data_IF_706305859175
#
_entry.id   IF_706305859175
#
_cell.length_a   1.000
_cell.length_b   1.000
_cell.length_c   1.000
_cell.angle_alpha   90.00
_cell.angle_beta   90.00
_cell.angle_gamma   90.00
#
_symmetry.space_group_name_H-M   'P 1'
#
loop_
_entity.id
_entity.type
_entity.pdbx_description
1 polymer ?
#
# COMPACT_ATOMS: atom_id res chain seq x y z
N UNK A 1 -11.89 -3.05 0.00
CA UNK A 1 -10.72 -3.01 -1.15
C UNK A 1 -12.24 -1.89 -2.17
N UNK A 2 -11.79 -0.61 -2.36
CA UNK A 2 -12.58 0.23 -3.05
C UNK A 2 -12.46 -0.72 -4.53
N UNK A 3 -13.51 -0.39 -4.93
CA UNK A 3 -13.64 -1.22 -6.56
C UNK A 3 -12.89 0.17 -7.30
N UNK A 4 -12.86 -0.86 -8.73
CA UNK A 4 -12.16 -0.09 -9.61
C UNK A 4 -13.51 1.04 -10.15
N UNK A 5 -14.37 1.36 -9.89
CA UNK A 5 -16.30 1.96 -10.00
C UNK A 5 -15.92 3.34 -9.29
N UNK A 6 -15.32 2.90 -8.28
CA UNK A 6 -15.23 4.34 -6.82
C UNK A 6 -13.91 5.19 -8.04
N UNK A 7 -13.19 4.55 -8.37
CA UNK A 7 -12.42 5.21 -8.92
C UNK A 7 -12.38 5.60 -10.32
N UNK A 8 -13.31 4.87 -11.13
CA UNK A 8 -13.66 5.47 -12.17
C UNK A 8 -14.90 6.98 -12.44
N UNK A 9 -15.53 6.90 -11.30
CA UNK A 9 -16.59 8.31 -10.94
C UNK A 9 -15.95 9.25 -10.27
N UNK A 10 -14.79 9.45 -9.73
CA UNK A 10 -13.75 10.35 -9.62
C UNK A 10 -12.80 10.78 -10.62
N UNK A 11 -12.39 10.25 -11.31
CA UNK A 11 -11.97 10.37 -12.79
C UNK A 11 -12.29 10.52 -13.88
N UNK A 12 -13.95 10.32 -14.16
CA UNK A 12 -14.35 10.55 -15.17
C UNK A 12 -14.58 11.53 -16.17
N UNK A 13 -14.16 11.68 -17.25
CA UNK A 13 -13.56 13.05 -17.63
C UNK A 13 -12.61 13.96 -17.47
N UNK A 14 -11.73 13.62 -16.86
CA UNK A 14 -10.49 14.35 -15.91
C UNK A 14 -9.48 13.78 -17.08
N UNK A 15 -8.71 14.82 -17.77
CA UNK A 15 -7.52 13.92 -18.48
C UNK A 15 -6.26 14.11 -18.09
N UNK A 16 -6.19 15.48 -17.19
CA UNK A 16 -4.99 15.55 -16.88
C UNK A 16 -4.89 16.57 -15.62
N UNK A 17 -4.42 16.72 -14.61
CA UNK A 17 -4.42 17.93 -13.10
C UNK A 17 -2.82 18.08 -13.06
N UNK A 18 -3.03 19.98 -13.30
CA UNK A 18 -1.70 20.38 -12.74
C UNK A 18 -1.08 20.90 -11.64
N UNK A 19 -0.33 20.14 -11.30
CA UNK A 19 0.49 20.49 -9.53
C UNK A 19 1.17 21.40 -10.01
N UNK A 20 1.29 22.58 -11.42
CA UNK A 20 2.77 23.23 -11.24
C UNK A 20 2.15 24.88 -10.43
N UNK A 21 2.87 25.89 -10.70
CA UNK A 21 2.33 27.29 -9.69
C UNK A 21 3.44 27.41 -8.50
N UNK A 22 2.49 27.75 -7.49
CA UNK A 22 3.71 28.05 -6.10
C UNK A 22 2.91 27.08 -5.17
N UNK A 23 2.16 26.95 -5.30
CA UNK A 23 1.53 25.31 -3.82
C UNK A 23 2.56 24.36 -4.48
N UNK A 24 3.02 23.74 -3.21
CA UNK A 24 4.05 22.69 -3.23
C UNK A 24 3.21 21.50 -2.55
N UNK A 25 2.92 20.33 -3.23
CA UNK A 25 2.37 19.14 -2.51
C UNK A 25 3.10 18.77 -1.62
N UNK A 26 1.92 17.71 -0.74
CA UNK A 26 2.72 17.01 0.36
C UNK A 26 2.90 15.65 -0.26
N UNK A 27 3.77 14.38 -0.44
CA UNK A 27 3.11 13.31 -0.15
C UNK A 27 2.08 13.21 0.58
N UNK A 28 0.87 11.71 0.31
CA UNK A 28 0.04 11.61 0.62
C UNK A 28 0.21 9.91 1.31
N UNK A 29 0.85 9.44 2.59
CA UNK A 29 1.15 8.33 2.78
C UNK A 29 -0.74 7.23 3.03
N UNK A 30 -0.25 6.17 2.05
CA UNK A 30 -1.65 5.07 2.47
C UNK A 30 -1.29 3.97 3.17
N UNK A 31 -2.47 3.60 4.33
CA UNK A 31 -2.04 2.87 5.63
C UNK A 31 -2.93 1.55 5.53
N UNK A 32 -4.36 2.17 4.90
CA UNK A 32 -5.43 0.99 4.97
C UNK A 32 -5.88 0.55 3.53
N UNK A 33 -6.39 -0.67 3.73
CA UNK A 33 -6.63 -1.15 2.36
C UNK A 33 -8.40 -0.42 2.12
N UNK A 34 -8.71 0.13 2.72
CA UNK A 34 -9.87 1.30 2.31
C UNK A 34 -9.31 2.11 1.89
N UNK A 35 -7.88 2.88 1.76
CA UNK A 35 -7.75 3.76 0.89
C UNK A 35 -7.04 3.25 -0.47
N UNK A 36 -7.17 4.43 -1.32
CA UNK A 36 -6.69 4.08 -2.69
C UNK A 36 -6.11 5.48 -3.19
N UNK A 37 -5.26 5.22 -4.05
CA UNK A 37 -4.73 6.61 -4.33
C UNK A 37 -5.40 6.83 -5.68
N UNK A 38 -5.68 8.16 -5.81
CA UNK A 38 -6.59 8.61 -7.19
C UNK A 38 -5.61 9.44 -8.40
N UNK A 39 -4.90 9.67 -7.99
CA UNK A 39 -3.35 9.99 -8.74
C UNK A 39 -2.35 9.98 -8.11
N UNK A 40 -1.06 9.62 -8.80
CA UNK A 40 0.31 8.88 -8.76
C UNK A 40 1.04 9.57 -9.52
N UNK A 41 2.22 10.33 -9.16
CA UNK A 41 3.00 10.91 -10.39
C UNK A 41 3.83 9.79 -10.84
N UNK A 42 4.82 10.53 -11.85
CA UNK A 42 6.11 9.56 -12.31
C UNK A 42 7.26 9.22 -11.25
N UNK A 43 7.51 9.66 -10.28
CA UNK A 43 8.01 9.62 -9.28
C UNK A 43 7.46 8.63 -7.78
N UNK A 44 6.06 8.19 -8.33
CA UNK A 44 5.46 7.44 -7.10
C UNK A 44 4.75 8.24 -5.90
N UNK A 45 4.82 9.61 -6.02
CA UNK A 45 4.18 9.88 -5.16
C UNK A 45 2.65 10.24 -5.37
N UNK A 46 1.64 9.39 -4.13
CA UNK A 46 0.50 9.95 -3.90
C UNK A 46 0.19 11.29 -3.88
N UNK A 47 -0.65 11.84 -4.94
CA UNK A 47 -0.88 13.29 -4.64
C UNK A 47 -2.34 13.53 -4.47
N UNK A 48 -3.47 12.69 -4.28
CA UNK A 48 -4.49 12.52 -4.82
C UNK A 48 -4.85 11.23 -4.17
N UNK A 49 -5.43 11.11 -2.96
CA UNK A 49 -6.53 9.89 -2.38
C UNK A 49 -7.73 9.77 -1.90
N UNK A 50 -8.60 8.56 -2.15
CA UNK A 50 -9.60 8.77 -1.64
C UNK A 50 -9.77 7.37 -0.23
N UNK A 51 -10.90 7.43 0.17
CA UNK A 51 -10.56 6.40 1.05
C UNK A 51 -12.44 6.01 2.01
N UNK A 52 -12.82 4.66 1.89
CA UNK A 52 -14.17 4.40 2.37
C UNK A 52 -13.73 4.07 4.13
N UNK A 53 -14.84 4.92 5.00
CA UNK A 53 -14.63 5.12 6.39
C UNK A 53 -16.20 5.23 6.92
N UNK A 54 -16.07 3.96 7.85
CA UNK A 54 -17.60 3.80 8.33
C UNK A 54 -18.24 3.62 7.22
N UNK A 55 -19.77 4.09 7.50
CA UNK A 55 -20.54 4.30 6.01
C UNK A 55 -20.25 6.45 4.86
N UNK A 56 -19.24 6.93 5.47
CA UNK A 56 -18.95 7.41 4.68
C UNK A 56 -17.91 7.55 4.01
N UNK A 57 -17.38 8.29 3.03
CA UNK A 57 -16.37 8.72 2.17
C UNK A 57 -15.35 10.34 2.07
N UNK A 58 -13.77 9.50 1.76
CA UNK A 58 -13.07 11.06 2.05
C UNK A 58 -12.41 11.01 0.74
N UNK A 59 -12.13 12.09 0.01
CA UNK A 59 -10.90 12.52 -0.95
C UNK A 59 -9.92 13.51 -0.07
N UNK A 60 -8.70 13.43 -0.14
CA UNK A 60 -7.59 14.02 0.15
C UNK A 60 -6.85 14.83 -1.12
N UNK A 61 -6.68 15.99 -0.96
CA UNK A 61 -5.97 16.73 -1.90
C UNK A 61 -4.43 16.53 -1.05
N UNK A 62 -3.19 16.80 -1.16
CA UNK A 62 -2.05 17.20 -0.88
C UNK A 62 -1.71 18.51 -0.89
N UNK A 63 -2.46 19.16 -0.83
CA UNK A 63 -2.47 20.87 -0.81
C UNK A 63 -3.98 21.19 -0.60
N UNK A 64 -4.50 22.47 0.14
CA UNK A 64 -5.39 22.96 -0.19
C UNK A 64 -5.64 23.97 -1.03
N UNK A 65 -4.62 24.52 -1.91
CA UNK A 65 -5.00 25.42 -2.99
C UNK A 65 -5.61 24.40 -4.20
N UNK A 66 -5.10 23.50 -4.07
CA UNK A 66 -5.70 22.35 -5.39
C UNK A 66 -7.51 22.11 -5.37
N UNK A 67 -7.98 22.20 -3.95
CA UNK A 67 -9.47 22.79 -3.78
C UNK A 67 -10.11 23.71 -4.28
N UNK A 68 -9.28 24.50 -4.39
CA UNK A 68 -9.77 26.20 -4.76
C UNK A 68 -8.96 26.88 -5.94
N UNK A 69 -8.52 26.23 -6.98
CA UNK A 69 -8.11 26.19 -8.09
C UNK A 69 -8.85 25.53 -9.65
N UNK A 70 -9.10 26.13 -10.42
CA UNK A 70 -10.24 26.22 -11.51
C UNK A 70 -9.65 25.06 -12.24
N UNK A 71 -8.25 24.58 -12.30
CA UNK A 71 -7.71 23.75 -13.13
C UNK A 71 -8.14 22.15 -12.56
N UNK A 72 -8.83 22.02 -11.48
CA UNK A 72 -8.98 20.61 -10.66
C UNK A 72 -10.64 20.68 -10.64
N UNK A 73 -11.40 21.48 -11.24
CA UNK A 73 -13.03 21.75 -10.73
C UNK A 73 -13.91 20.52 -11.48
N UNK A 74 -13.45 20.36 -12.58
CA UNK A 74 -13.87 18.61 -13.47
C UNK A 74 -13.53 17.69 -12.09
N UNK A 75 -12.34 17.23 -11.78
CA UNK A 75 -12.31 16.64 -10.52
C UNK A 75 -13.25 16.89 -9.60
N UNK A 76 -13.39 17.85 -8.86
CA UNK A 76 -13.94 18.19 -7.74
C UNK A 76 -15.45 18.24 -8.15
N UNK A 77 -16.01 18.60 -9.25
CA UNK A 77 -17.28 18.32 -9.62
C UNK A 77 -17.94 16.52 -9.60
N UNK A 78 -16.76 15.65 -9.37
CA UNK A 78 -17.23 14.19 -9.51
C UNK A 78 -16.96 14.47 -8.27
N UNK A 79 -15.77 14.55 -7.45
CA UNK A 79 -15.41 14.06 -5.79
C UNK A 79 -17.08 13.94 -5.30
N UNK A 80 -17.89 15.49 -5.27
CA UNK A 80 -19.25 15.90 -4.58
C UNK A 80 -20.07 14.54 -4.56
N UNK A 81 -20.34 14.51 -6.02
CA UNK A 81 -21.16 13.25 -5.86
C UNK A 81 -20.90 11.99 -5.20
N UNK A 82 -19.62 12.12 -5.68
CA UNK A 82 -19.00 10.45 -5.21
C UNK A 82 -19.02 10.69 -3.62
N UNK A 83 -18.45 11.31 -3.03
CA UNK A 83 -18.64 11.41 -1.59
C UNK A 83 -20.14 11.21 -0.89
N UNK A 84 -21.08 12.16 -1.59
CA UNK A 84 -22.65 11.44 -1.24
C UNK A 84 -22.88 11.52 -2.42
N UNK A 85 -24.25 10.74 -2.75
CA UNK A 85 -24.92 10.58 -4.20
C UNK A 85 -26.19 11.23 -4.29
N UNK A 86 -26.57 11.90 -2.64
CA UNK A 86 -27.81 12.55 -2.70
C UNK A 86 -27.37 13.88 -3.13
N UNK A 87 -28.26 14.69 -4.36
CA UNK A 87 -27.79 15.34 -4.79
C UNK A 87 -28.85 16.64 -4.25
N UNK A 88 -29.52 16.50 -3.11
CA UNK A 88 -29.91 17.48 -2.43
C UNK A 88 -29.98 17.74 -0.45
N UNK A 89 -28.34 17.33 -1.03
CA UNK A 89 -27.30 17.72 0.18
C UNK A 89 -26.90 18.37 0.64
N UNK A 90 -27.05 19.42 2.00
CA UNK A 90 -26.71 20.61 2.05
C UNK A 90 -24.51 20.10 1.77
N UNK A 91 -23.88 21.24 0.92
CA UNK A 91 -22.42 20.96 1.35
C UNK A 91 -21.82 22.51 1.77
N UNK A 92 -21.12 21.79 3.26
CA UNK A 92 -20.49 23.03 4.06
C UNK A 92 -19.18 23.15 3.47
N UNK A 93 -18.53 24.30 2.99
CA UNK A 93 -17.64 24.92 2.24
C UNK A 93 -16.83 25.70 3.11
N UNK A 94 -15.70 25.45 3.66
CA UNK A 94 -14.64 26.31 4.23
C UNK A 94 -14.32 28.06 3.77
N UNK A 95 -14.51 28.72 4.91
CA UNK A 95 -14.21 30.13 4.14
C UNK A 95 -13.11 30.52 3.62
N UNK A 96 -12.06 29.43 3.55
CA UNK A 96 -11.03 29.84 2.93
C UNK A 96 -11.10 29.23 1.20
N UNK A 97 -11.84 28.50 1.08
CA UNK A 97 -12.25 28.09 -0.50
C UNK A 97 -13.06 28.86 -1.30
N UNK A 98 -13.10 30.25 -1.75
CA UNK A 98 -14.27 30.63 -2.37
C UNK A 98 -13.72 30.14 -3.64
N UNK A 99 -12.92 29.88 -4.29
CA UNK A 99 -13.57 29.19 -6.12
C UNK A 99 -14.03 27.78 -5.68
N UNK A 100 -13.91 27.60 -5.23
CA UNK A 100 -14.91 25.77 -4.81
C UNK A 100 -16.27 26.41 -4.42
N UNK A 101 -16.31 27.58 -3.46
CA UNK A 101 -17.96 27.62 -3.44
C UNK A 101 -18.59 28.13 -4.26
N UNK A 102 -18.26 28.69 -5.15
CA UNK A 102 -18.61 29.40 -6.46
C UNK A 102 -19.10 28.40 -7.40
N UNK A 103 -17.79 27.39 -7.82
CA UNK A 103 -18.32 26.80 -8.69
C UNK A 103 -19.18 25.66 -8.09
N UNK A 104 -19.53 25.28 -7.20
CA UNK A 104 -20.45 24.47 -6.97
C UNK A 104 -21.84 24.80 -6.75
N UNK A 105 -21.84 26.04 -6.45
CA UNK A 105 -23.00 26.64 -6.54
C UNK A 105 -23.65 27.00 -7.54
N UNK A 106 -22.46 27.62 -8.57
CA UNK A 106 -22.80 27.69 -10.48
C UNK A 106 -23.39 26.25 -10.81
N UNK A 107 -22.94 25.24 -10.59
CA UNK A 107 -23.27 23.82 -10.64
C UNK A 107 -24.70 23.34 -9.94
N UNK A 108 -25.39 24.44 -9.70
CA UNK A 108 -26.65 24.27 -8.62
C UNK A 108 -26.14 23.30 -7.37
N UNK A 109 -25.38 23.77 -6.75
CA UNK A 109 -25.19 22.91 -5.43
C UNK A 109 -25.73 23.51 -4.41
N UNK A 110 -26.72 23.09 -3.49
CA UNK A 110 -26.92 23.80 -1.98
C UNK A 110 -25.47 24.07 -1.39
N UNK A 111 -24.88 25.18 -1.89
CA UNK A 111 -24.09 25.08 -0.94
C UNK A 111 -24.03 25.99 0.36
N UNK A 112 -23.31 26.01 1.70
CA UNK A 112 -23.39 26.89 2.97
C UNK A 112 -21.64 27.16 3.20
N UNK A 113 -21.47 28.35 3.41
CA UNK A 113 -20.12 28.97 3.66
C UNK A 113 -19.99 28.66 4.96
N UNK A 114 -19.08 28.29 5.54
CA UNK A 114 -19.04 28.02 7.34
C UNK A 114 -17.16 28.20 7.38
N UNK A 115 -17.04 28.40 8.60
CA UNK A 115 -15.95 28.03 8.99
C UNK A 115 -15.51 26.63 10.22
N UNK A 116 -16.36 25.95 10.16
CA UNK A 116 -16.18 24.99 11.32
C UNK A 116 -17.79 23.41 10.14
N UNK A 117 -17.56 22.58 10.90
CA UNK A 117 -18.54 21.75 10.59
C UNK A 117 -19.87 21.63 11.39
N UNK A 118 -21.18 21.91 10.63
CA UNK A 118 -22.58 22.63 11.38
C UNK A 118 -23.43 21.27 11.03
N UNK A 119 -24.26 21.01 11.63
CA UNK A 119 -25.59 20.55 11.69
C UNK A 119 -25.84 20.70 10.17
N UNK A 120 -26.72 19.17 9.56
CA UNK A 120 -27.40 19.01 8.35
C UNK A 120 -26.64 19.56 7.32
N UNK A 121 -25.13 18.92 7.18
CA UNK A 121 -24.32 18.50 5.88
C UNK A 121 -24.23 17.00 5.59
N UNK A 122 -24.55 17.08 4.20
CA UNK A 122 -23.96 15.81 3.67
C UNK A 122 -23.06 15.97 3.37
N UNK A 123 -21.99 16.77 2.72
CA UNK A 123 -20.25 16.57 2.43
C UNK A 123 -19.55 18.10 3.08
N UNK A 124 -18.78 18.04 3.73
CA UNK A 124 -17.96 19.00 4.23
C UNK A 124 -16.66 19.14 3.54
N UNK A 125 -16.36 20.39 3.20
CA UNK A 125 -14.84 20.58 2.32
C UNK A 125 -14.30 21.44 3.17
N UNK A 126 -13.56 20.85 3.90
CA UNK A 126 -12.41 21.88 4.59
C UNK A 126 -11.01 21.79 4.53
N UNK A 127 -9.59 22.82 4.73
CA UNK A 127 -8.60 22.85 4.83
C UNK A 127 -7.94 21.84 6.11
N UNK A 128 -6.85 20.74 6.57
CA UNK A 128 -6.50 19.89 7.25
C UNK A 128 -5.63 20.75 8.03
N UNK A 129 -5.78 22.24 8.70
CA UNK A 129 -4.76 22.94 9.26
C UNK A 129 -5.84 23.19 10.78
N UNK A 130 -6.81 22.77 11.06
CA UNK A 130 -7.71 23.21 12.61
C UNK A 130 -8.05 21.63 12.42
N UNK A 131 -7.86 21.35 14.18
CA UNK A 131 -7.97 19.77 14.43
C UNK A 131 -9.56 20.19 16.04
N UNK A 132 -9.83 21.21 15.64
CA UNK A 132 -10.67 21.64 16.90
C UNK A 132 -11.93 20.83 17.55
N UNK A 133 -12.20 20.61 15.72
CA UNK A 133 -13.69 19.24 16.01
C UNK A 133 -13.09 18.36 15.31
N UNK A 134 -11.88 17.51 15.27
CA UNK A 134 -11.61 16.52 14.67
C UNK A 134 -12.79 14.92 14.99
N UNK A 135 -12.96 15.59 16.29
CA UNK A 135 -14.31 13.93 16.71
C UNK A 135 -14.82 13.87 16.22
N UNK A 136 -15.71 15.14 16.05
CA UNK A 136 -16.83 15.35 15.21
C UNK A 136 -16.91 15.45 13.72
N UNK A 137 -16.07 15.70 13.04
CA UNK A 137 -15.70 15.20 11.75
C UNK A 137 -15.42 14.20 11.18
N UNK A 138 -14.72 13.38 12.05
CA UNK A 138 -14.56 11.69 12.14
C UNK A 138 -15.95 11.20 12.75
N UNK A 139 -16.90 11.66 13.31
CA UNK A 139 -17.89 10.58 13.55
C UNK A 139 -18.70 11.10 12.41
N UNK A 140 -19.05 12.41 11.96
CA UNK A 140 -19.70 12.94 10.70
C UNK A 140 -19.61 11.71 9.15
N UNK A 141 -18.44 11.49 8.88
CA UNK A 141 -17.44 10.75 8.29
C UNK A 141 -17.97 9.08 8.60
N UNK A 142 -17.90 8.74 9.75
CA UNK A 142 -17.99 7.72 9.94
C UNK A 142 -19.59 6.87 9.83
N UNK A 143 -20.50 7.91 10.37
CA UNK A 143 -22.22 7.91 10.33
C UNK A 143 -22.71 8.36 8.87
N UNK A 144 -21.82 8.63 7.59
CA UNK A 144 -22.29 8.90 6.23
C UNK A 144 -22.16 9.84 5.69
N UNK A 145 -21.67 10.95 6.32
CA UNK A 145 -20.78 11.87 5.47
C UNK A 145 -19.72 12.36 4.79
N UNK A 146 -19.60 12.73 3.91
CA UNK A 146 -19.01 13.03 2.69
C UNK A 146 -17.92 14.06 3.44
N UNK A 147 -16.31 13.97 3.37
CA UNK A 147 -15.04 14.75 3.61
C UNK A 147 -14.64 15.22 1.96
N UNK A 148 -14.02 16.43 2.17
CA UNK A 148 -13.43 16.79 1.14
C UNK A 148 -12.22 17.57 1.43
N UNK A 149 -10.81 16.96 1.88
CA UNK A 149 -9.93 17.84 2.71
C UNK A 149 -8.60 18.12 2.06
N UNK A 150 -7.63 19.26 1.89
CA UNK A 150 -6.60 19.51 1.78
C UNK A 150 -6.01 20.16 2.32
N UNK A 151 -4.77 20.09 2.52
CA UNK A 151 -3.40 20.51 3.55
C UNK A 151 -2.32 20.28 3.05
N UNK A 152 -1.33 20.81 2.96
CA UNK A 152 0.27 20.51 3.09
C UNK A 152 0.55 20.50 4.88
N UNK A 153 1.51 19.20 4.64
CA UNK A 153 2.35 19.09 5.97
C UNK A 153 3.53 19.29 6.04
N UNK A 154 4.53 19.30 5.23
CA UNK A 154 5.61 19.60 4.73
C UNK A 154 5.95 21.07 4.94
N UNK A 155 5.42 22.19 5.41
CA UNK A 155 5.45 23.91 5.43
C UNK A 155 5.77 23.36 7.16
N UNK A 156 4.77 22.72 7.60
CA UNK A 156 3.98 22.74 9.22
C UNK A 156 5.47 21.69 9.78
N UNK A 157 5.85 20.72 9.09
CA UNK A 157 6.97 20.02 10.00
C UNK A 157 8.22 21.24 9.47
N UNK A 158 8.51 22.03 8.89
CA UNK A 158 9.58 22.95 8.72
C UNK A 158 9.47 24.04 10.45
N UNK A 159 8.25 24.10 11.14
CA UNK A 159 7.90 25.11 11.98
C UNK A 159 8.04 24.50 13.40
N UNK A 160 7.52 22.81 13.40
CA UNK A 160 6.99 21.59 14.19
C UNK A 160 8.29 20.65 14.24
N UNK A 161 8.86 20.72 15.37
CA UNK A 161 9.61 19.24 16.00
C UNK A 161 8.85 17.99 16.01
N UNK A 162 7.40 17.58 15.85
CA UNK A 162 6.87 17.02 16.58
C UNK A 162 6.77 16.04 14.77
N UNK A 163 5.99 14.96 15.54
CA UNK A 163 5.77 13.84 14.58
C UNK A 163 4.73 14.45 13.87
N UNK A 164 4.72 14.39 12.12
CA UNK A 164 3.58 14.70 11.43
C UNK A 164 2.57 13.81 11.42
N UNK A 165 3.11 12.58 11.56
CA UNK A 165 1.85 11.59 11.24
C UNK A 165 1.27 11.35 12.65
N UNK A 166 1.41 11.97 13.26
CA UNK A 166 0.95 11.93 14.83
C UNK A 166 0.25 13.48 15.15
N UNK A 167 1.03 14.12 14.92
CA UNK A 167 0.71 15.67 15.88
C UNK A 167 0.12 16.65 14.83
N UNK A 168 0.08 16.58 13.08
CA UNK A 168 -0.17 17.62 12.16
C UNK A 168 -2.12 17.59 12.24
N UNK A 169 -2.55 18.89 12.26
CA UNK A 169 -4.11 18.86 12.33
C UNK A 169 -4.90 17.96 11.58
N UNK A 170 -4.38 18.39 10.03
CA UNK A 170 -5.28 17.41 9.29
C UNK A 170 -5.13 15.67 9.62
N UNK A 171 -3.66 15.58 10.08
CA UNK A 171 -3.97 13.75 10.24
C UNK A 171 -4.64 13.43 11.76
N UNK A 172 -4.87 14.39 12.39
CA UNK A 172 -5.88 14.17 13.69
C UNK A 172 -7.57 13.63 13.09
N UNK A 173 -7.89 14.42 11.86
CA UNK A 173 -8.73 14.36 11.19
C UNK A 173 -9.13 12.73 10.34
N UNK A 174 -7.50 12.83 9.43
CA UNK A 174 -7.76 11.57 8.24
C UNK A 174 -7.09 10.11 8.37
N UNK A 175 -6.54 10.64 9.68
CA UNK A 175 -5.40 9.21 10.16
C UNK A 175 -6.47 7.64 9.95
N UNK A 176 -7.07 7.98 10.72
CA UNK A 176 -8.29 6.90 10.77
C UNK A 176 -9.47 6.27 9.45
N UNK A 177 -9.10 7.26 8.43
CA UNK A 177 -9.35 7.04 6.95
C UNK A 177 -8.17 6.11 6.36
N UNK A 178 -7.27 6.27 6.90
CA UNK A 178 -5.76 5.28 6.09
C UNK A 178 -5.33 6.16 5.33
N UNK A 179 -5.62 7.44 5.32
CA UNK A 179 -4.64 8.30 4.56
C UNK A 179 -4.03 9.33 5.54
N UNK A 180 -2.44 9.62 5.18
CA UNK A 180 -1.87 10.59 6.10
C UNK A 180 -0.94 11.76 5.11
N UNK A 181 -1.29 12.94 5.29
CA UNK A 181 -0.07 13.82 4.88
C UNK A 181 1.28 13.82 5.48
N UNK A 182 2.46 13.91 4.98
CA UNK A 182 3.69 13.37 5.06
C UNK A 182 4.50 14.95 5.22
N UNK A 183 5.52 15.00 5.68
CA UNK A 183 6.75 16.04 6.03
C UNK A 183 7.20 16.09 4.24
N UNK A 184 7.17 15.14 3.68
CA UNK A 184 8.20 15.03 2.42
C UNK A 184 7.01 15.78 1.14
N UNK A 185 7.59 16.48 0.45
CA UNK A 185 7.52 17.16 -0.95
C UNK A 185 7.12 16.15 -2.32
N UNK A 186 5.98 16.43 -2.47
CA UNK A 186 5.18 15.82 -3.74
C UNK A 186 5.82 16.39 -4.86
N UNK A 187 5.69 15.79 -5.79
CA UNK A 187 5.89 16.27 -7.17
C UNK A 187 5.04 16.92 -7.63
N UNK A 188 6.24 18.10 -8.73
CA UNK A 188 4.99 19.17 -9.29
C UNK A 188 5.41 19.27 -11.00
N UNK A 189 3.93 19.02 -11.55
CA UNK A 189 3.92 19.07 -13.05
C UNK A 189 2.32 18.51 -13.23
N UNK A 190 2.50 18.43 -14.65
CA UNK A 190 1.33 18.16 -15.19
C UNK A 190 1.24 16.76 -15.67
N UNK A 191 0.18 16.08 -14.89
CA UNK A 191 0.23 14.40 -14.42
C UNK A 191 -1.25 14.44 -15.11
N UNK A 192 -1.27 13.76 -16.32
CA UNK A 192 -2.22 12.41 -16.90
C UNK A 192 -2.83 11.94 -15.97
N UNK A 193 -4.40 11.80 -15.96
CA UNK A 193 -5.01 10.98 -15.18
C UNK A 193 -5.12 9.90 -15.96
N UNK A 194 -4.99 8.90 -15.56
CA UNK A 194 -5.49 7.07 -16.10
C UNK A 194 -6.65 6.61 -16.31
N UNK A 195 -7.07 6.02 -17.10
CA UNK A 195 -8.77 5.15 -17.36
C UNK A 195 -8.42 4.04 -15.69
N UNK A 196 -7.03 3.28 -15.88
CA UNK A 196 -6.72 2.20 -14.50
C UNK A 196 -6.81 3.18 -13.31
N UNK A 197 -7.13 2.34 -12.22
CA UNK A 197 -6.47 3.43 -10.97
C UNK A 197 -4.80 3.41 -10.66
N UNK A 198 -4.45 4.02 -10.43
CA UNK A 198 -3.30 3.86 -9.68
C UNK A 198 -2.87 2.34 -8.79
N UNK A 199 -1.65 2.19 -9.02
CA UNK A 199 -1.74 0.80 -7.87
C UNK A 199 -0.95 1.52 -6.94
N UNK A 200 -1.23 0.76 -5.89
CA UNK A 200 -0.82 1.53 -4.89
C UNK A 200 0.07 1.80 -4.57
N UNK A 201 1.29 2.61 -3.80
CA UNK A 201 2.70 2.87 -3.50
C UNK A 201 3.46 1.32 -3.15
N UNK A 202 4.35 0.57 -3.53
CA UNK A 202 4.76 -0.28 -2.69
C UNK A 202 5.63 -0.01 -1.57
N UNK A 203 5.67 1.12 -1.14
CA UNK A 203 5.67 1.88 0.04
C UNK A 203 5.04 1.87 1.03
N UNK A 204 3.56 1.65 1.02
CA UNK A 204 2.26 1.33 1.43
C UNK A 204 2.54 -0.29 2.32
N UNK A 205 2.65 -0.84 0.90
CA UNK A 205 3.30 -2.30 1.36
C UNK A 205 4.57 -3.05 2.19
N UNK A 206 5.17 -2.08 2.02
CA UNK A 206 6.73 -2.24 2.41
C UNK A 206 6.36 -1.95 4.13
N UNK A 207 6.16 -1.05 4.36
CA UNK A 207 5.95 -0.71 5.80
C UNK A 207 5.02 -1.44 6.52
N UNK A 208 3.82 -2.02 6.12
CA UNK A 208 2.72 -3.17 6.71
C UNK A 208 4.01 -4.33 6.69
N UNK A 209 4.89 -4.61 5.86
CA UNK A 209 5.55 -5.63 6.08
C UNK A 209 6.51 -5.42 7.33
N UNK A 210 7.41 -4.06 7.24
CA UNK A 210 8.20 -3.92 8.14
C UNK A 210 7.68 -3.70 9.80
N UNK A 211 6.47 -3.47 9.62
CA UNK A 211 5.62 -2.79 11.18
C UNK A 211 6.49 -3.65 12.18
N UNK A 212 7.21 -2.90 13.20
CA UNK A 212 7.76 -3.34 14.40
C UNK A 212 9.06 -4.30 14.39
N UNK A 213 9.42 -4.63 13.30
CA UNK A 213 10.45 -4.92 12.73
C UNK A 213 11.66 -4.21 12.85
N UNK A 214 12.40 -4.24 13.67
CA UNK A 214 13.99 -3.25 14.22
C UNK A 214 15.09 -4.02 12.89
N UNK A 215 15.20 -5.52 12.98
CA UNK A 215 16.22 -6.07 12.19
C UNK A 215 16.03 -7.60 11.99
N UNK A 216 16.93 -8.55 11.20
CA UNK A 216 16.51 -9.24 10.48
C UNK A 216 18.11 -9.96 10.47
N UNK A 217 18.01 -11.24 11.55
CA UNK A 217 19.76 -11.88 11.43
C UNK A 217 20.00 -12.85 10.54
N UNK A 218 20.39 -13.03 9.48
CA UNK A 218 20.99 -13.75 8.36
C UNK A 218 22.65 -14.38 9.11
N UNK A 219 22.58 -14.69 10.36
CA UNK A 219 23.37 -15.25 10.60
C UNK A 219 23.60 -16.60 10.62
N UNK A 220 24.27 -17.23 11.31
CA UNK A 220 23.81 -18.97 11.54
C UNK A 220 24.72 -19.85 10.22
N UNK A 221 24.25 -21.00 9.83
CA UNK A 221 24.22 -21.69 9.00
C UNK A 221 23.82 -21.48 7.93
N UNK A 222 22.78 -21.43 7.81
CA UNK A 222 22.09 -20.98 6.64
C UNK A 222 22.84 -19.87 5.76
N UNK A 223 23.13 -19.92 4.41
CA UNK A 223 23.59 -19.51 3.85
C UNK A 223 22.34 -18.82 2.70
N UNK A 224 21.80 -17.08 2.50
CA UNK A 224 20.98 -17.02 1.48
C UNK A 224 21.48 -17.24 0.53
N UNK A 225 20.91 -17.49 -0.48
CA UNK A 225 20.35 -16.58 -1.74
C UNK A 225 20.65 -15.18 -2.62
N UNK A 226 20.77 -14.67 -3.72
CA UNK A 226 20.50 -13.26 -3.98
C UNK A 226 19.14 -13.59 -4.63
N UNK A 227 18.07 -12.59 -4.79
CA UNK A 227 16.97 -12.95 -5.07
C UNK A 227 16.75 -11.58 -6.46
N UNK A 228 16.70 -11.82 -7.34
CA UNK A 228 16.82 -10.71 -8.78
C UNK A 228 14.92 -10.32 -8.50
N UNK A 229 14.95 -9.16 -8.60
CA UNK A 229 13.90 -8.50 -9.00
C UNK A 229 13.75 -8.04 -10.43
N UNK A 230 12.42 -8.01 -10.98
CA UNK A 230 11.78 -7.97 -12.17
C UNK A 230 10.40 -7.25 -12.45
N UNK A 231 10.25 -6.54 -12.78
CA UNK A 231 9.12 -5.60 -13.76
C UNK A 231 8.63 -4.47 -12.31
N UNK A 232 7.79 -3.45 -12.86
CA UNK A 232 7.21 -2.80 -11.52
C UNK A 232 6.51 -3.07 -10.18
N UNK A 233 5.85 -4.59 -10.33
CA UNK A 233 5.09 -4.87 -9.15
C UNK A 233 6.03 -5.82 -8.24
N UNK A 234 7.09 -5.74 -8.17
CA UNK A 234 8.50 -6.40 -7.25
C UNK A 234 9.03 -5.72 -6.54
N UNK A 235 9.34 -5.38 -5.11
CA UNK A 235 10.24 -4.70 -4.44
C UNK A 235 10.62 -5.49 -3.67
N UNK A 236 12.09 -4.90 -3.20
CA UNK A 236 12.99 -5.03 -2.12
C UNK A 236 12.26 -4.89 -0.62
N UNK A 237 12.50 -5.97 0.53
CA UNK A 237 11.97 -5.79 1.29
C UNK A 237 13.54 -5.53 2.59
N UNK A 238 14.19 -6.32 2.16
CA UNK A 238 15.90 -6.38 3.51
C UNK A 238 16.83 -6.65 2.18
N UNK A 239 17.53 -5.75 1.82
CA UNK A 239 18.99 -5.04 1.66
C UNK A 239 20.04 -5.24 1.86
N UNK A 240 21.05 -5.95 1.88
CA UNK A 240 22.08 -6.36 2.82
C UNK A 240 23.20 -4.80 2.30
N UNK A 241 24.30 -4.40 2.51
CA UNK A 241 25.38 -3.13 2.11
C UNK A 241 25.89 -3.72 1.18
N UNK A 242 25.66 -5.34 0.94
CA UNK A 242 26.57 -5.58 -0.72
C UNK A 242 25.16 -5.37 -1.68
N UNK A 243 24.41 -4.79 -1.15
CA UNK A 243 23.19 -4.66 -2.69
C UNK A 243 22.46 -5.86 -2.82
N UNK A 244 22.57 -6.81 -1.80
CA UNK A 244 22.16 -8.53 -1.92
C UNK A 244 20.58 -8.24 -1.51
N UNK A 245 19.82 -8.69 -2.58
CA UNK A 245 18.26 -8.44 -1.81
C UNK A 245 17.81 -9.89 -1.36
N UNK A 246 17.22 -9.84 -0.31
CA UNK A 246 17.26 -11.02 0.88
C UNK A 246 16.10 -11.45 1.18
N UNK A 247 14.83 -10.69 0.99
CA UNK A 247 13.55 -10.64 1.21
C UNK A 247 12.94 -10.10 0.13
N UNK A 248 11.85 -10.38 -0.70
CA UNK A 248 11.06 -9.42 -1.62
C UNK A 248 9.84 -9.69 -1.42
N UNK A 249 8.76 -8.53 -2.28
CA UNK A 249 7.46 -8.92 -2.22
C UNK A 249 7.17 -8.68 -3.10
N UNK A 250 5.95 -9.12 -4.22
CA UNK A 250 5.46 -8.72 -5.35
C UNK A 250 3.42 -8.84 -5.31
N UNK A 251 3.33 -7.96 -6.39
CA UNK A 251 2.01 -8.22 -6.48
C UNK A 251 1.80 -9.45 -7.93
N UNK A 252 1.07 -10.43 -7.87
CA UNK A 252 0.23 -10.48 -9.25
C UNK A 252 -0.78 -11.03 -9.33
N UNK A 253 -1.48 -10.80 -10.27
CA UNK A 253 -2.76 -10.84 -10.66
C UNK A 253 -3.82 -9.74 -9.27
N UNK A 254 -4.13 -10.66 -8.44
CA UNK A 254 -5.25 -10.43 -7.50
C UNK A 254 -4.54 -10.71 -6.15
N UNK A 255 -3.18 -11.39 -5.80
CA UNK A 255 -2.96 -11.88 -5.15
C UNK A 255 -1.12 -11.33 -4.93
N UNK A 256 -0.37 -11.93 -3.49
CA UNK A 256 0.35 -11.28 -3.09
C UNK A 256 1.29 -12.29 -3.16
N UNK A 257 2.67 -11.87 -3.06
CA UNK A 257 3.89 -13.22 -2.82
C UNK A 257 4.77 -12.25 -2.03
N UNK A 258 5.24 -13.25 -0.96
CA UNK A 258 6.79 -12.83 -0.01
C UNK A 258 7.83 -13.94 -0.45
N UNK A 259 8.93 -13.40 -0.86
CA UNK A 259 10.19 -14.74 -0.89
C UNK A 259 11.48 -14.17 0.10
N UNK A 260 11.13 -15.47 1.11
CA UNK A 260 12.57 -15.63 1.42
C UNK A 260 13.84 -16.45 0.68
N UNK A 261 14.83 -15.23 0.89
CA UNK A 261 16.28 -15.80 -0.27
C UNK A 261 16.83 -17.44 0.70
N UNK A 262 16.14 -18.53 2.03
CA UNK A 262 16.54 -19.53 2.20
C UNK A 262 15.40 -19.98 2.87
N UNK A 263 14.88 -20.86 2.76
CA UNK A 263 13.30 -21.61 3.74
C UNK A 263 13.83 -21.67 5.24
N UNK A 264 15.05 -21.53 6.17
CA UNK A 264 15.43 -21.98 7.14
C UNK A 264 15.04 -20.50 7.74
N UNK A 265 14.98 -19.49 7.04
CA UNK A 265 14.25 -18.15 7.76
C UNK A 265 13.27 -18.00 8.04
N UNK A 266 12.37 -19.03 6.99
CA UNK A 266 10.92 -19.24 7.36
C UNK A 266 10.46 -19.68 9.00
N UNK A 267 11.02 -20.74 9.22
CA UNK A 267 11.30 -21.96 9.95
C UNK A 267 12.43 -21.19 11.66
N UNK A 268 12.46 -20.04 11.48
CA UNK A 268 13.85 -19.50 12.62
C UNK A 268 12.63 -18.14 13.82
N UNK A 269 12.90 -18.06 15.28
CA UNK A 269 12.24 -17.68 15.80
C UNK A 269 12.43 -15.89 15.51
N UNK A 270 13.84 -15.84 14.85
CA UNK A 270 14.31 -14.12 14.85
C UNK A 270 13.56 -13.65 13.52
N UNK A 271 12.66 -14.31 12.54
CA UNK A 271 11.77 -13.76 11.94
C UNK A 271 10.56 -13.31 12.09
N UNK A 272 9.97 -14.29 13.29
CA UNK A 272 7.97 -14.77 13.44
C UNK A 272 7.74 -13.38 13.35
N UNK A 273 8.00 -12.06 13.97
CA UNK A 273 7.24 -10.84 14.09
C UNK A 273 7.47 -10.29 12.63
N UNK A 274 8.41 -10.43 11.39
CA UNK A 274 8.36 -10.11 10.33
C UNK A 274 6.94 -11.22 9.17
N UNK A 275 7.18 -12.84 10.00
CA UNK A 275 6.27 -13.43 9.49
C UNK A 275 4.93 -13.33 9.50
N UNK A 276 4.86 -13.08 10.58
CA UNK A 276 3.27 -12.53 11.10
C UNK A 276 3.03 -11.39 10.28
N UNK A 277 3.27 -10.48 10.07
CA UNK A 277 3.05 -9.10 9.63
C UNK A 277 3.42 -10.03 7.47
N UNK A 278 3.85 -10.50 7.01
CA UNK A 278 3.71 -11.20 6.18
C UNK A 278 2.70 -11.70 5.73
N UNK A 279 2.31 -13.23 6.64
CA UNK A 279 0.94 -13.74 6.45
C UNK A 279 -0.34 -12.64 6.68
N UNK A 280 -0.25 -11.66 7.49
CA UNK A 280 -1.07 -10.61 7.03
C UNK A 280 -1.55 -9.91 6.01
N UNK A 281 -0.26 -9.37 5.40
CA UNK A 281 -0.20 -8.52 4.45
C UNK A 281 -0.45 -9.66 2.69
N UNK A 282 -0.03 -10.53 3.19
CA UNK A 282 -0.37 -11.86 2.04
C UNK A 282 -2.05 -11.93 2.49
N UNK A 283 -3.04 -11.91 3.10
CA UNK A 283 -4.34 -11.86 3.36
C UNK A 283 -5.06 -11.01 4.59
N UNK A 284 -5.34 -10.11 4.21
CA UNK A 284 -5.32 -9.45 5.56
C UNK A 284 -6.90 -9.63 6.20
N UNK A 285 -8.00 -10.75 5.39
CA UNK A 285 -8.99 -11.54 6.40
C UNK A 285 -8.43 -12.62 7.34
N UNK A 286 -8.52 -11.97 8.75
CA UNK A 286 -8.12 -13.16 9.91
C UNK A 286 -8.91 -14.87 10.07
N UNK A 287 -9.92 -14.87 9.37
CA UNK A 287 -10.41 -16.11 9.41
C UNK A 287 -10.55 -17.11 8.63
N UNK A 288 -9.25 -16.56 7.35
CA UNK A 288 -8.85 -17.21 5.89
C UNK A 288 -7.83 -18.35 6.62
N UNK A 289 -7.81 -19.81 6.68
CA UNK A 289 -7.20 -20.86 6.68
C UNK A 289 -5.67 -20.70 5.98
N UNK A 290 -5.22 -21.06 6.79
CA UNK A 290 -3.28 -20.41 6.03
C UNK A 290 -2.97 -22.37 5.97
N UNK A 291 -2.32 -22.66 5.03
CA UNK A 291 -1.87 -24.09 4.58
C UNK A 291 0.14 -23.98 4.89
N UNK A 292 0.08 -24.32 5.61
CA UNK A 292 1.73 -24.26 6.30
C UNK A 292 2.75 -26.02 5.84
N UNK A 293 3.54 -25.71 4.93
CA UNK A 293 3.90 -26.63 4.43
C UNK A 293 4.81 -27.31 5.83
N UNK A 294 4.67 -29.10 6.11
CA UNK A 294 4.99 -29.71 6.74
C UNK A 294 6.46 -29.69 7.29
N UNK A 295 7.57 -29.23 6.49
CA UNK A 295 8.91 -28.90 6.76
C UNK A 295 8.75 -27.52 7.79
N UNK A 296 7.94 -26.56 7.54
CA UNK A 296 7.94 -25.16 8.95
C UNK A 296 7.47 -25.33 10.16
N UNK A 297 7.58 -26.93 10.92
CA UNK A 297 6.67 -26.90 12.25
C UNK A 297 6.81 -25.87 13.11
N UNK A 298 8.26 -24.57 13.09
CA UNK A 298 8.10 -23.76 13.43
C UNK A 298 7.03 -22.10 13.22
N UNK A 299 6.75 -22.31 12.32
CA UNK A 299 6.29 -21.00 11.97
C UNK A 299 4.52 -21.29 12.00
N UNK A 300 4.31 -22.63 11.99
CA UNK A 300 2.81 -23.28 11.88
C UNK A 300 2.26 -23.12 13.52
N UNK A 301 3.49 -23.72 14.40
CA UNK A 301 3.11 -23.40 15.73
C UNK A 301 2.71 -22.08 16.14
N UNK A 302 3.93 -20.95 15.31
CA UNK A 302 4.17 -19.60 16.40
C UNK A 302 2.87 -19.01 15.46
N UNK A 303 2.25 -19.53 13.90
CA UNK A 303 0.94 -18.53 13.36
C UNK A 303 -0.46 -19.57 14.67
N UNK A 304 -0.52 -20.42 14.63
CA UNK A 304 -1.26 -20.87 15.56
C UNK A 304 -1.67 -20.32 16.53
N UNK A 305 -0.54 -20.45 17.53
CA UNK A 305 -0.44 -19.29 19.09
C UNK A 305 -0.58 -18.16 18.50
N UNK A 306 -0.38 -17.43 17.48
CA UNK A 306 -1.03 -15.95 17.09
C UNK A 306 -2.43 -15.77 16.91
N UNK A 307 -3.05 -16.76 16.74
CA UNK A 307 -4.67 -17.41 16.73
C UNK A 307 -5.09 -17.61 14.79
N UNK A 308 -4.39 -17.63 14.03
CA UNK A 308 -4.58 -17.84 13.09
C UNK A 308 -5.00 -19.40 12.85
N UNK A 309 -6.10 -19.70 11.73
CA UNK A 309 -6.46 -20.75 11.58
C UNK A 309 -5.39 -21.86 10.80
N UNK A 310 -4.08 -22.26 11.12
CA UNK A 310 -3.31 -22.97 9.94
C UNK A 310 -3.66 -24.52 10.13
N UNK A 311 -3.64 -24.93 8.60
CA UNK A 311 -4.00 -26.39 8.21
C UNK A 311 -2.32 -27.00 8.10
N UNK A 312 -1.57 -27.86 8.56
CA UNK A 312 -0.56 -28.77 7.78
C UNK A 312 -0.75 -29.52 6.96
N UNK A 313 0.31 -29.30 5.68
CA UNK A 313 0.11 -30.00 4.36
C UNK A 313 1.29 -29.89 3.93
N UNK A 314 1.52 -30.99 3.13
CA UNK A 314 2.87 -31.01 1.40
C UNK A 314 2.66 -30.31 0.48
N UNK A 315 1.05 -30.11 0.14
CA UNK A 315 0.41 -29.88 -1.01
C UNK A 315 -0.45 -28.18 -0.98
N UNK A 316 -0.54 -27.48 -1.97
CA UNK A 316 -1.37 -26.77 -1.88
C UNK A 316 -3.12 -27.72 -2.27
N UNK A 317 -3.88 -27.32 -1.35
CA UNK A 317 -5.34 -27.61 -1.14
C UNK A 317 -6.27 -26.89 -1.87
N UNK A 318 -7.43 -27.34 -1.61
CA UNK A 318 -8.70 -26.06 -2.23
C UNK A 318 -8.81 -25.33 -0.86
N UNK A 319 -9.58 -24.08 -0.69
CA UNK A 319 -9.98 -23.28 0.85
C UNK A 319 -8.90 -22.81 1.47
N UNK A 320 -7.45 -22.84 1.01
CA UNK A 320 -6.73 -21.90 1.72
C UNK A 320 -6.83 -20.01 1.15
N UNK A 321 -6.35 -19.33 1.96
CA UNK A 321 -6.00 -18.36 1.54
C UNK A 321 -5.02 -18.09 1.84
N UNK A 322 -3.82 -18.55 2.35
CA UNK A 322 -2.18 -17.73 2.48
C UNK A 322 -2.17 -19.88 2.23
N UNK A 323 -0.68 -19.58 1.35
CA UNK A 323 -0.09 -21.10 1.13
C UNK A 323 1.43 -20.49 1.71
N UNK A 324 1.99 -21.20 2.69
CA UNK A 324 3.18 -21.25 2.98
C UNK A 324 4.37 -22.42 2.56
N UNK A 325 5.08 -22.33 1.72
CA UNK A 325 5.80 -23.10 1.13
C UNK A 325 7.41 -23.61 1.21
N UNK A 326 8.58 -24.51 0.92
CA UNK A 326 9.73 -24.37 0.26
C UNK A 326 9.69 -24.41 -1.08
N UNK A 327 10.36 -24.00 -1.61
CA UNK A 327 10.80 -24.13 -3.41
C UNK A 327 11.31 -25.10 -4.26
N UNK A 328 11.28 -26.25 -3.65
CA UNK A 328 11.93 -27.35 -4.10
C UNK A 328 11.36 -28.54 -4.68
N UNK A 329 9.62 -27.89 -4.98
CA UNK A 329 8.59 -29.24 -5.65
C UNK A 329 7.98 -27.83 -6.37
N UNK A 330 7.96 -28.20 -7.86
CA UNK A 330 7.35 -27.46 -8.81
C UNK A 330 5.90 -28.61 -9.11
N UNK A 331 5.95 -29.77 -8.70
CA UNK A 331 4.90 -30.42 -9.16
C UNK A 331 3.56 -29.70 -9.29
N UNK A 332 2.92 -28.53 -8.23
CA UNK A 332 1.80 -27.97 -8.38
C UNK A 332 2.26 -26.29 -8.93
N UNK A 333 3.16 -26.14 -9.57
CA UNK A 333 3.48 -24.67 -9.86
C UNK A 333 2.58 -23.90 -10.79
N UNK A 334 1.68 -24.71 -11.36
CA UNK A 334 0.20 -24.02 -11.87
C UNK A 334 -0.69 -23.54 -11.36
N UNK A 335 -0.74 -24.19 -10.38
CA UNK A 335 -2.47 -24.43 -9.47
C UNK A 335 -1.46 -23.06 -8.71
N UNK A 336 -0.37 -23.21 -8.26
CA UNK A 336 0.05 -21.86 -7.21
C UNK A 336 0.18 -20.80 -8.07
N UNK A 337 0.53 -21.08 -9.10
CA UNK A 337 0.66 -19.40 -9.70
C UNK A 337 -0.78 -19.21 -10.25
N UNK A 338 -1.76 -19.99 -10.40
CA UNK A 338 -3.08 -19.61 -10.28
C UNK A 338 -4.03 -18.96 -8.85
N UNK A 339 -3.58 -20.18 -8.12
CA UNK A 339 -4.18 -19.62 -6.74
C UNK A 339 -3.42 -18.17 -6.17
N UNK A 340 -2.45 -17.68 -6.57
CA UNK A 340 -1.43 -16.51 -6.28
C UNK A 340 -2.10 -15.64 -7.35
N UNK A 341 -2.76 -15.75 -8.78
CA UNK A 341 -3.24 -14.95 -9.77
C UNK A 341 -4.95 -14.60 -9.08
N UNK A 342 -5.50 -15.61 -8.73
CA UNK A 342 -7.02 -15.14 -8.19
C UNK A 342 -7.09 -14.96 -6.86
N UNK A 343 -6.24 -14.12 -6.28
CA UNK A 343 -6.36 -13.32 -5.20
C UNK A 343 -5.93 -14.26 -3.71
N UNK A 344 -4.88 -15.42 -3.90
CA UNK A 344 -4.20 -16.08 -2.63
C UNK A 344 -2.88 -15.79 -2.32
N UNK A 345 -2.54 -15.77 -1.29
CA UNK A 345 -1.59 -15.42 -0.32
C UNK A 345 0.11 -16.30 -0.50
N UNK A 346 1.00 -16.35 -1.34
CA UNK A 346 2.16 -16.84 -1.09
C UNK A 346 3.14 -16.40 -0.22
N UNK A 347 4.06 -17.51 0.65
CA UNK A 347 4.75 -17.46 1.26
C UNK A 347 6.16 -18.60 1.48
N UNK A 348 7.19 -18.10 0.17
CA UNK A 348 7.97 -18.91 -0.08
C UNK A 348 9.44 -18.91 0.09
N UNK A 349 10.44 -19.61 0.79
CA UNK A 349 12.03 -19.58 0.72
C UNK A 349 11.41 -20.89 0.39
N UNK A 350 13.38 -20.58 -0.29
CA UNK A 350 14.44 -21.87 -0.56
C UNK A 350 15.66 -21.55 -1.03
N UNK A 351 16.51 -21.57 -1.45
CA UNK A 351 18.23 -21.72 -1.79
C UNK A 351 17.95 -22.10 -3.14
N UNK A 352 18.66 -21.09 -4.23
CA UNK A 352 19.09 -21.98 -5.57
C UNK A 352 20.62 -22.02 -5.81
N UNK A 353 21.44 -21.72 -4.86
CA UNK A 353 22.57 -22.04 -5.16
C UNK A 353 23.36 -23.15 -4.64
N UNK A 354 22.78 -23.73 -3.64
CA UNK A 354 22.68 -25.03 -3.27
C UNK A 354 22.24 -26.16 -4.61
N UNK A 355 21.46 -25.80 -5.22
CA UNK A 355 20.51 -26.50 -6.63
C UNK A 355 21.67 -26.64 -7.43
N UNK A 356 22.24 -25.29 -7.35
CA UNK A 356 22.63 -25.26 -9.18
C UNK A 356 24.20 -26.25 -8.75
N UNK A 357 24.73 -26.68 -7.39
CA UNK A 357 25.80 -27.08 -7.19
C UNK A 357 25.60 -28.89 -7.94
N UNK A 358 24.39 -28.66 -8.13
CA UNK A 358 24.46 -30.72 -8.36
C UNK A 358 23.83 -30.55 -9.93
N UNK A 359 23.20 -29.20 -10.36
CA UNK A 359 22.56 -29.75 -11.42
C UNK A 359 23.31 -28.13 -12.65
N UNK A 360 23.69 -28.60 -13.91
CA UNK A 360 23.99 -27.46 -14.64
C UNK A 360 23.37 -26.64 -15.38
N UNK A 361 21.57 -27.02 -15.69
CA UNK A 361 21.04 -25.89 -15.96
C UNK A 361 21.03 -24.39 -15.52
N UNK A 362 20.59 -23.51 -16.17
CA UNK A 362 20.41 -22.04 -15.74
C UNK A 362 19.29 -22.49 -14.64
N UNK A 363 19.33 -22.28 -13.35
CA UNK A 363 18.77 -21.74 -12.43
C UNK A 363 17.55 -20.70 -12.57
N UNK A 364 17.73 -19.38 -13.28
CA UNK A 364 16.77 -18.66 -13.37
C UNK A 364 15.46 -19.66 -14.45
N UNK A 365 15.64 -20.36 -14.84
CA UNK A 365 14.52 -21.52 -15.99
C UNK A 365 14.32 -22.48 -15.05
N UNK A 366 15.06 -23.15 -14.58
CA UNK A 366 14.94 -24.55 -14.33
C UNK A 366 15.40 -25.08 -12.82
N UNK A 367 15.36 -24.23 -11.96
CA UNK A 367 14.78 -24.15 -10.14
C UNK A 367 13.81 -23.98 -10.23
N UNK A 368 12.99 -25.18 -9.35
CA UNK A 368 11.19 -25.63 -8.86
C UNK A 368 10.73 -24.08 -8.37
N UNK A 369 11.26 -23.88 -7.37
CA UNK A 369 11.05 -22.18 -7.23
C UNK A 369 10.57 -21.22 -8.21
N UNK A 370 11.76 -21.17 -8.88
CA UNK A 370 12.26 -20.25 -9.93
C UNK A 370 10.56 -20.24 -11.22
N UNK A 371 10.22 -21.65 -11.48
CA UNK A 371 9.03 -22.09 -12.15
C UNK A 371 7.47 -22.09 -11.58
N UNK A 372 7.97 -21.70 -10.24
CA UNK A 372 7.01 -21.14 -9.27
C UNK A 372 6.83 -19.02 -9.50
N UNK A 373 7.44 -18.73 -9.12
CA UNK A 373 7.42 -17.08 -8.22
C UNK A 373 8.09 -15.90 -10.06
N UNK A 374 8.73 -16.75 -10.72
CA UNK A 374 9.01 -15.82 -11.96
C UNK A 374 8.54 -15.01 -12.33
N UNK A 375 7.27 -15.47 -12.81
CA UNK A 375 5.46 -14.72 -12.98
C UNK A 375 5.34 -13.34 -12.57
N UNK A 376 5.98 -13.48 -10.68
CA UNK A 376 5.90 -12.83 -9.85
C UNK A 376 6.77 -11.62 -10.06
N UNK A 377 8.12 -11.42 -10.97
CA UNK A 377 9.20 -10.75 -11.12
C UNK A 377 10.11 -10.63 -10.05
N UNK A 378 10.10 -12.35 -9.25
CA UNK A 378 11.41 -12.29 -8.33
C UNK A 378 11.98 -13.63 -8.97
N UNK A 379 13.18 -13.64 -8.44
CA UNK A 379 13.59 -15.15 -8.66
C UNK A 379 14.58 -15.33 -8.19
N UNK A 380 14.89 -16.23 -7.55
CA UNK A 380 16.00 -17.44 -6.80
C UNK A 380 17.60 -17.11 -7.92
N UNK A 381 18.70 -16.91 -7.47
CA UNK A 381 19.79 -17.04 -8.03
C UNK A 381 20.80 -18.26 -7.76
N UNK A 382 21.78 -18.33 -8.44
CA UNK A 382 22.53 -19.21 -8.05
C UNK A 382 23.91 -18.53 -7.32
N UNK A 383 23.83 -17.76 -7.09
CA UNK A 383 24.65 -16.55 -6.08
C UNK A 383 24.44 -16.39 -4.66
N UNK A 384 25.19 -16.51 -3.84
CA UNK A 384 25.27 -15.96 -2.86
C UNK A 384 24.74 -14.87 -1.94
N UNK A 385 24.06 -14.67 -1.19
CA UNK A 385 23.53 -13.66 -0.21
C UNK A 385 24.79 -13.03 0.81
N UNK A 386 25.07 -11.98 0.97
CA UNK A 386 25.56 -11.77 2.34
C UNK A 386 24.91 -11.77 3.41
N UNK A 387 25.68 -12.30 4.58
CA UNK A 387 25.28 -12.91 5.64
C UNK A 387 25.66 -11.86 6.87
N UNK A 388 24.80 -11.69 7.84
CA UNK A 388 24.61 -10.36 8.75
C UNK A 388 23.59 -10.26 9.52
N UNK A 389 23.25 -9.13 10.20
CA UNK A 389 22.39 -8.64 10.97
C UNK A 389 21.95 -7.27 10.27
N UNK A 390 20.71 -6.96 9.95
CA UNK A 390 20.25 -6.00 8.79
C UNK A 390 19.45 -5.39 9.36
N UNK A 391 19.39 -4.05 9.50
CA UNK A 391 18.48 -3.11 10.24
C UNK A 391 17.31 -3.05 8.78
N UNK A 392 15.92 -2.41 9.38
CA UNK A 392 15.04 -2.63 8.79
C UNK A 392 15.00 -1.62 8.93
N UNK A 393 14.94 -0.33 8.12
CA UNK A 393 15.12 1.13 8.27
C UNK A 393 12.66 1.35 7.63
N UNK A 394 12.75 2.58 8.40
CA UNK A 394 11.25 3.03 7.62
C UNK A 394 10.85 3.28 6.50
N UNK A 395 12.22 3.55 5.30
CA UNK A 395 12.34 4.11 4.25
C UNK A 395 12.69 2.34 3.14
N UNK A 396 11.68 2.33 2.26
CA UNK A 396 11.98 1.16 1.23
C UNK A 396 13.08 1.03 1.08
N UNK A 397 14.28 0.62 0.78
CA UNK A 397 15.43 -0.05 0.05
C UNK A 397 15.15 0.40 -1.11
N UNK A 398 16.45 0.83 -1.78
CA UNK A 398 16.33 1.14 -3.29
C UNK A 398 17.41 0.04 -3.84
N UNK A 399 16.81 -0.61 -5.01
CA UNK A 399 17.80 -1.26 -5.86
C UNK A 399 17.45 -1.54 -7.06
N UNK A 400 18.74 -1.39 -8.22
CA UNK A 400 17.84 -1.78 -9.32
C UNK A 400 17.06 -2.71 -9.59
N UNK A 401 15.88 -2.27 -9.94
CA UNK A 401 15.20 -3.50 -10.82
C UNK A 401 15.74 -3.79 -12.27
N UNK A 402 15.70 -5.12 -12.69
CA UNK A 402 16.25 -5.20 -13.76
C UNK A 402 15.15 -5.08 -14.46
N UNK A 403 15.30 -3.81 -15.84
CA UNK A 403 14.06 -3.98 -16.67
C UNK A 403 14.62 -5.08 -18.04
N UNK A 404 13.76 -5.70 -18.53
CA UNK A 404 14.08 -6.46 -19.49
C UNK A 404 14.80 -6.13 -20.67
N UNK A 405 15.94 -7.07 -20.98
CA UNK A 405 16.08 -6.99 -21.68
C UNK A 405 16.17 -8.65 -22.67
#
# INVERSE_FOLDING_TARGET
MADNEDYQCLVSGVGSLSFTGEAVPCKLLLREPSAFPVLVSPRKDVLIAASLYGKGKVVVMAHEEYLNRESFMDFLKNAVPWLNPDPNVNIGVHNTLPVLSNNLSASRYNVQNTSTLIQGLGVFCTTGYDDHQAEEIISFVREGGGLLIGAQAWHWSTTHKENVLIYFPGNKIISVCGIHFTSDYGEKGDFLVTEDMPQVPLYTDYHYLVRGVGSLSFTGEAVPCKLLLRGPSAFPVVVSPRKDVLIAASHYGKGKVVVMAHEEYLNRESFMDFLKNAVSWLNPNPNVNIGVHNTLPILSNYLSASGYKVQNTSTLIQGLGVFCTTGYDDHQAEEIISFVREGGGLLIGAQAWHWSTTHKENVLYHFPGNKIISVCGIQFTSEYGEKGDFSVTEDMPQVPVCTDQ
#
